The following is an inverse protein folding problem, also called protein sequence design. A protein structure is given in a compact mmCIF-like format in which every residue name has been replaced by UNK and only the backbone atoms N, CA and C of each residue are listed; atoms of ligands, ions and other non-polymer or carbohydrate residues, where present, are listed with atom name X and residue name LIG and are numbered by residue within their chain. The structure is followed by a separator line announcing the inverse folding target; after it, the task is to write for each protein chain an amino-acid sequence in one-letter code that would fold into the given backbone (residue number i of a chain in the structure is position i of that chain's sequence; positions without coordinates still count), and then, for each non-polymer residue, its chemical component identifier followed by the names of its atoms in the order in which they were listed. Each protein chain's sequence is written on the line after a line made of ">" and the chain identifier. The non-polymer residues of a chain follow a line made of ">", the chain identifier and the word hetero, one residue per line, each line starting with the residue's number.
data_IF_664279592835
#
_entry.id   IF_664279592835
#
_cell.length_a   1.000
_cell.length_b   1.000
_cell.length_c   1.000
_cell.angle_alpha   90.00
_cell.angle_beta   90.00
_cell.angle_gamma   90.00
#
_symmetry.space_group_name_H-M   'P 1'
#
loop_
_entity.id
_entity.type
_entity.pdbx_description
1 polymer ?
#
# COMPACT_ATOMS: atom_id res chain seq x y z
N UNK A 1 6.13 12.50 -11.03
CA UNK A 1 4.48 12.83 -11.01
C UNK A 1 3.68 12.71 -12.13
N UNK A 2 4.56 13.25 -12.87
CA UNK A 2 4.17 13.12 -14.63
C UNK A 2 3.41 11.51 -15.22
N UNK A 3 4.64 10.66 -14.97
CA UNK A 3 3.97 9.25 -15.05
C UNK A 3 2.61 8.70 -14.25
N UNK A 4 2.91 8.99 -13.44
CA UNK A 4 1.60 8.58 -12.53
C UNK A 4 0.00 8.82 -12.88
N UNK A 5 0.13 10.25 -13.26
CA UNK A 5 -0.92 11.21 -13.74
C UNK A 5 -1.08 10.77 -14.97
N UNK A 6 -0.31 10.26 -15.86
CA UNK A 6 -0.86 9.35 -17.01
C UNK A 6 -1.22 7.93 -17.20
N UNK A 7 -0.70 7.09 -16.23
CA UNK A 7 -1.48 5.81 -15.97
C UNK A 7 -2.68 5.46 -15.62
N UNK A 8 -3.24 4.31 -16.45
CA UNK A 8 -4.27 3.46 -16.59
C UNK A 8 -4.56 3.15 -15.67
N UNK A 9 -3.28 2.25 -14.53
CA UNK A 9 -3.61 1.44 -13.59
C UNK A 9 -2.90 1.98 -12.86
N UNK A 10 -2.77 2.19 -11.47
CA UNK A 10 -1.64 2.53 -10.72
C UNK A 10 -1.41 1.28 -9.13
N UNK A 11 -0.68 0.36 -9.33
CA UNK A 11 -0.54 -0.51 -8.16
C UNK A 11 0.58 0.05 -7.22
N UNK A 12 -0.31 0.35 -5.88
CA UNK A 12 0.79 0.49 -5.10
C UNK A 12 1.49 -0.78 -4.02
N UNK A 13 2.24 -0.83 -4.01
CA UNK A 13 3.07 -2.07 -2.95
C UNK A 13 3.43 -1.20 -1.12
N UNK A 14 2.70 -1.64 -0.44
CA UNK A 14 3.00 -1.35 0.81
C UNK A 14 3.42 -2.49 1.42
N UNK A 15 5.10 -2.88 1.51
CA UNK A 15 5.91 -4.02 1.76
C UNK A 15 5.71 -3.99 3.42
N UNK A 16 6.18 -4.91 3.30
CA UNK A 16 7.16 -5.86 5.18
C UNK A 16 8.39 -5.41 5.03
N UNK A 17 8.96 -4.68 4.44
CA UNK A 17 10.22 -5.08 4.58
C UNK A 17 10.67 -3.38 4.77
N UNK A 18 9.67 -2.58 4.26
CA UNK A 18 10.27 -0.79 4.50
C UNK A 18 8.93 -0.03 5.51
N UNK A 19 9.19 1.41 6.11
CA UNK A 19 8.02 1.57 6.92
C UNK A 19 6.54 2.17 5.65
N UNK A 20 6.95 2.66 4.80
CA UNK A 20 6.28 2.86 3.62
C UNK A 20 5.30 3.78 3.93
N UNK A 21 5.80 5.12 4.76
CA UNK A 21 4.56 5.73 5.49
C UNK A 21 4.49 6.72 4.10
N UNK A 22 5.39 7.55 3.61
CA UNK A 22 5.63 8.61 2.24
C UNK A 22 4.27 7.83 1.10
N UNK A 23 4.39 6.36 1.06
CA UNK A 23 4.13 5.77 -0.12
C UNK A 23 2.52 5.47 0.48
N UNK A 24 2.27 5.42 1.73
CA UNK A 24 1.07 5.50 1.93
C UNK A 24 0.15 6.65 2.00
N UNK A 25 0.82 7.81 2.23
CA UNK A 25 0.21 8.79 1.68
C UNK A 25 -0.21 9.44 0.28
N UNK A 26 0.55 8.83 -0.52
CA UNK A 26 0.50 8.94 -1.94
C UNK A 26 -0.39 7.90 -2.40
N UNK A 27 -0.36 7.03 -1.80
CA UNK A 27 -2.02 5.82 -2.57
C UNK A 27 -2.92 6.42 -2.05
N UNK A 28 -2.90 6.78 -0.85
CA UNK A 28 -4.31 7.12 -0.14
C UNK A 28 -5.11 8.72 -0.65
N UNK A 29 -3.75 9.69 -1.36
CA UNK A 29 -3.88 11.14 -2.11
C UNK A 29 -4.79 10.05 -3.93
N UNK A 30 -3.90 9.56 -4.35
CA UNK A 30 -4.61 8.75 -5.79
C UNK A 30 -6.15 7.83 -5.46
N UNK A 31 -6.18 7.31 -4.51
CA UNK A 31 -7.45 6.51 -3.65
C UNK A 31 -8.95 7.60 -3.90
N UNK A 32 -7.98 8.66 -3.16
CA UNK A 32 -9.25 9.91 -3.20
C UNK A 32 -9.48 10.74 -3.73
N UNK A 33 -8.90 10.92 -5.48
CA UNK A 33 -9.13 11.28 -6.68
C UNK A 33 -9.73 10.32 -7.51
N UNK A 34 -9.98 9.03 -6.94
CA UNK A 34 -11.00 8.06 -8.02
C UNK A 34 -10.15 7.27 -8.73
N UNK A 35 -8.46 7.65 -8.38
CA UNK A 35 -8.13 6.83 -9.63
C UNK A 35 -8.48 5.50 -9.82
N UNK A 36 -8.11 4.64 -10.85
CA UNK A 36 -7.88 3.15 -11.05
C UNK A 36 -6.42 2.63 -9.74
N UNK A 37 -6.82 2.37 -8.54
CA UNK A 37 -5.98 2.11 -7.68
C UNK A 37 -6.24 0.65 -7.33
N UNK A 38 -4.85 -0.18 -7.32
CA UNK A 38 -4.80 -1.58 -6.50
C UNK A 38 -3.78 -1.22 -5.79
N UNK A 39 -4.43 -1.87 -4.68
CA UNK A 39 -2.97 -2.05 -3.18
C UNK A 39 -2.76 -3.76 -2.96
N UNK A 40 -1.41 -3.57 -2.66
CA UNK A 40 -0.64 -4.67 -1.90
C UNK A 40 -0.03 -4.56 -0.06
N UNK A 41 -0.87 -4.88 0.61
CA UNK A 41 -0.61 -4.20 2.25
C UNK A 41 -0.18 -5.55 2.43
N UNK A 42 1.16 -5.57 3.26
CA UNK A 42 1.77 -6.24 3.87
C UNK A 42 2.18 -5.70 5.11
N UNK A 43 1.89 -6.43 6.70
CA UNK A 43 1.88 -5.69 7.69
C UNK A 43 3.49 -5.94 8.28
N UNK A 44 4.18 -5.49 8.88
CA UNK A 44 5.17 -5.58 9.62
C UNK A 44 4.99 -6.25 10.59
N UNK A 45 6.06 -7.41 10.85
CA UNK A 45 5.87 -8.44 11.71
C UNK A 45 7.13 -7.94 12.92
N UNK A 46 6.62 -8.53 13.90
CA UNK A 46 7.78 -8.15 15.16
C UNK A 46 8.87 -8.05 15.75
N UNK A 47 9.83 -7.62 15.80
CA UNK A 47 10.98 -7.46 16.12
C UNK A 47 11.82 -7.11 14.54
N UNK A 48 10.89 -6.90 13.33
CA UNK A 48 11.62 -6.81 12.13
C UNK A 48 12.79 -5.27 12.18
N UNK A 49 13.78 -5.73 11.08
CA UNK A 49 14.56 -4.59 11.12
C UNK A 49 14.32 -3.96 9.85
N UNK A 50 14.41 -2.81 9.72
CA UNK A 50 14.49 -1.93 8.93
C UNK A 50 15.40 -0.47 8.71
N UNK A 51 16.26 -0.70 7.64
CA UNK A 51 17.58 0.58 7.68
C UNK A 51 18.49 0.20 8.57
N UNK A 52 18.97 -1.23 9.08
CA UNK A 52 19.72 -1.40 10.22
C UNK A 52 18.89 -1.21 11.60
N UNK A 53 17.93 -0.64 11.77
CA UNK A 53 17.05 -0.55 13.09
C UNK A 53 16.08 -1.11 13.52
N UNK A 54 16.62 -2.10 14.61
CA UNK A 54 15.30 -3.08 15.09
C UNK A 54 14.16 -2.36 15.53
N UNK A 55 13.05 -2.39 14.71
CA UNK A 55 11.79 -1.13 15.08
C UNK A 55 11.58 -1.69 16.96
N UNK A 56 10.73 -0.95 17.78
CA UNK A 56 10.38 -1.06 18.60
C UNK A 56 8.98 -2.07 18.75
N UNK A 57 8.02 -2.45 19.41
CA UNK A 57 6.70 -3.04 18.97
C UNK A 57 6.09 -1.66 19.10
N UNK A 58 5.99 -0.67 19.65
CA UNK A 58 5.38 0.05 20.05
C UNK A 58 5.14 1.24 18.08
N UNK A 59 6.56 1.13 17.61
CA UNK A 59 6.82 1.27 16.06
C UNK A 59 6.10 0.46 15.34
N UNK A 60 5.86 -0.82 15.64
CA UNK A 60 5.94 -1.63 14.73
C UNK A 60 4.09 -1.48 14.78
N UNK A 61 3.48 -1.21 16.00
CA UNK A 61 2.22 -1.48 16.04
C UNK A 61 1.57 0.07 15.47
N UNK A 62 2.22 1.10 15.65
CA UNK A 62 1.43 2.68 15.19
C UNK A 62 1.91 2.70 13.80
N UNK A 63 3.39 1.57 12.85
CA UNK A 63 3.12 1.81 11.45
C UNK A 63 2.18 0.73 11.00
N UNK A 64 1.79 -0.25 11.47
CA UNK A 64 0.90 -1.43 11.37
C UNK A 64 -0.45 -0.85 11.33
N UNK A 65 -0.91 0.27 12.26
CA UNK A 65 -1.90 0.75 12.11
C UNK A 65 -2.04 1.61 10.90
N UNK A 66 -1.27 2.42 10.51
CA UNK A 66 -1.26 3.41 9.51
C UNK A 66 -1.49 2.22 8.15
N UNK A 67 -1.26 1.62 7.85
CA UNK A 67 -1.61 0.36 7.45
C UNK A 67 -2.95 0.15 7.54
N UNK A 68 -3.86 -0.41 8.60
CA UNK A 68 -4.95 -0.88 8.37
C UNK A 68 -5.75 0.55 8.34
N UNK A 69 -5.23 2.05 8.30
CA UNK A 69 -6.39 3.00 8.37
C UNK A 69 -6.28 3.02 6.54
N UNK A 70 -5.45 2.92 5.98
CA UNK A 70 -4.90 3.35 4.28
C UNK A 70 -6.34 2.06 3.77
N UNK A 71 -5.97 0.33 4.43
CA UNK A 71 -6.71 -0.50 3.72
C UNK A 71 -8.19 0.02 4.06
N UNK A 72 -8.16 0.37 5.14
CA UNK A 72 -10.12 0.69 5.64
C UNK A 72 -10.30 1.57 4.59
N UNK A 73 -9.96 2.39 4.24
CA UNK A 73 -10.36 3.78 3.75
C UNK A 73 -10.54 3.28 1.71
N UNK A 74 -9.65 2.21 1.49
CA UNK A 74 -9.69 2.02 0.06
C UNK A 74 -10.71 0.73 0.16
N UNK A 75 -10.94 -0.24 1.05
CA UNK A 75 -11.90 -1.07 0.91
C UNK A 75 -13.00 -0.30 0.58
N UNK A 76 -13.78 0.97 1.38
CA UNK A 76 -14.92 1.87 1.52
C UNK A 76 -15.11 2.60 0.09
N UNK A 77 -13.77 2.83 -0.21
CA UNK A 77 -14.18 3.16 -1.56
C UNK A 77 -13.90 2.11 -3.23
N UNK A 78 -14.43 1.03 -2.76
CA UNK A 78 -14.30 0.44 -3.78
C UNK A 78 -12.84 -0.62 -4.33
N UNK A 79 -11.39 -0.21 -3.27
CA UNK A 79 -10.51 -0.24 -3.94
C UNK A 79 -9.84 -1.68 -3.93
N UNK A 80 -9.50 -2.35 -4.65
CA UNK A 80 -9.25 -3.91 -4.51
C UNK A 80 -8.24 -3.54 -3.10
N UNK A 81 -7.91 -4.47 -2.51
CA UNK A 81 -6.59 -4.60 -1.65
C UNK A 81 -6.23 -6.15 -1.22
N UNK A 82 -5.05 -6.51 -1.38
CA UNK A 82 -4.18 -7.42 -1.19
C UNK A 82 -3.83 -7.93 -0.58
N UNK A 83 -2.91 -9.14 -0.21
CA UNK A 83 -1.36 -9.22 0.87
C UNK A 83 -0.59 -9.88 0.24
N UNK A 84 -1.16 -10.63 -1.27
CA UNK A 84 -0.11 -11.01 -1.72
C UNK A 84 0.52 -10.44 -3.14
N UNK A 85 1.55 -10.28 -3.40
CA UNK A 85 2.19 -9.35 -4.73
C UNK A 85 1.25 -9.88 -5.64
N UNK A 86 1.49 -11.35 -6.28
CA UNK A 86 1.47 -11.62 -7.39
C UNK A 86 -0.64 -11.76 -7.51
N UNK A 87 -1.08 -11.78 -6.53
CA UNK A 87 -2.55 -11.73 -7.16
C UNK A 87 -2.73 -10.23 -7.31
N UNK A 88 -2.05 -9.32 -6.39
CA UNK A 88 -1.92 -7.55 -7.10
C UNK A 88 -1.30 -7.83 -8.29
N UNK A 89 -0.64 -7.89 -8.69
CA UNK A 89 -0.26 -7.98 -10.13
C UNK A 89 -0.68 -8.50 -11.44
N UNK A 90 -1.61 -9.78 -10.78
CA UNK A 90 -2.55 -10.10 -11.72
C UNK A 90 -4.14 -9.28 -12.29
N UNK A 91 -4.13 -8.89 -10.84
CA UNK A 91 -5.84 -8.31 -10.87
C UNK A 91 -5.08 -6.53 -11.48
N UNK A 92 -3.49 -6.03 -11.54
CA UNK A 92 -3.22 -4.61 -12.77
C UNK A 92 -3.48 -5.15 -13.41
N UNK A 93 -3.12 -6.54 -14.08
CA UNK A 93 -2.61 -6.43 -15.48
C UNK A 93 -4.15 -6.79 -16.10
N UNK A 94 -4.90 -7.06 -15.85
CA UNK A 94 -6.77 -7.49 -15.93
C UNK A 94 -7.16 -6.23 -16.17
N UNK A 95 -6.90 -5.07 -15.49
CA UNK A 95 -7.11 -3.79 -15.75
C UNK A 95 -6.66 -2.80 -16.14
N UNK A 96 -5.52 -2.94 -16.97
CA UNK A 96 -4.68 -2.06 -17.95
C UNK A 96 -5.30 -2.54 -19.72
N UNK A 97 -6.34 -3.14 -20.14
CA UNK A 97 -6.99 -3.71 -21.11
C UNK A 97 -8.35 -2.73 -21.21
#
# INVERSE_FOLDING_TARGET
>A
MHIINSAQVLLFVITKTARCVAEMLVAVHYVGLGCNVILCIQYLESDVVIDGEKLSELAVKDYNRGRMYLSDLATRAGVPVFSDISEAVLCAAQRCH
#
